data_IF_536571454443
#
_entry.id   IF_536571454443
#
_cell.length_a   1.000
_cell.length_b   1.000
_cell.length_c   1.000
_cell.angle_alpha   90.00
_cell.angle_beta   90.00
_cell.angle_gamma   90.00
#
_symmetry.space_group_name_H-M   'P 1'
#
loop_
_entity.id
_entity.type
_entity.pdbx_description
1 polymer ?
#
# COMPACT_ATOMS: atom_id res chain seq x y z
N UNK A 1 1.14 -12.29 14.90
CA UNK A 1 -0.34 -12.65 13.60
C UNK A 1 0.79 -13.24 12.09
N UNK A 2 0.59 -14.57 12.00
CA UNK A 2 0.93 -14.78 10.42
C UNK A 2 0.08 -15.00 9.60
N UNK A 3 -0.18 -14.09 8.92
CA UNK A 3 -1.29 -14.11 7.42
C UNK A 3 -0.85 -15.10 6.53
N UNK A 4 -1.95 -16.69 6.92
CA UNK A 4 -1.56 -17.40 6.11
C UNK A 4 -2.67 -17.78 4.73
N UNK A 5 -1.95 -17.47 3.68
CA UNK A 5 -2.04 -17.33 2.05
C UNK A 5 -2.58 -19.03 1.71
N UNK A 6 -3.92 -19.38 1.35
CA UNK A 6 -3.86 -20.64 1.13
C UNK A 6 -3.66 -21.03 -0.25
N UNK A 7 -3.19 -21.82 -1.29
CA UNK A 7 -3.40 -21.51 -2.82
C UNK A 7 -4.65 -21.88 -3.54
N UNK A 8 -5.39 -22.85 -3.20
CA UNK A 8 -6.47 -22.96 -3.25
C UNK A 8 -7.48 -23.23 -2.77
N UNK A 9 -9.07 -22.66 -2.79
CA UNK A 9 -9.53 -22.84 -1.79
C UNK A 9 -10.15 -23.72 -0.73
N UNK A 10 -9.31 -24.93 -1.56
CA UNK A 10 -9.60 -26.25 -0.75
C UNK A 10 -8.57 -26.90 0.30
N UNK A 11 -7.50 -25.98 0.21
CA UNK A 11 -6.39 -26.24 0.96
C UNK A 11 -6.44 -26.54 2.51
N UNK A 12 -7.46 -26.09 2.99
CA UNK A 12 -7.63 -25.76 4.69
C UNK A 12 -6.71 -26.73 5.14
N UNK A 13 -6.25 -27.83 4.80
CA UNK A 13 -5.31 -28.88 5.24
C UNK A 13 -3.78 -28.71 5.06
N UNK A 14 -3.75 -27.88 4.32
CA UNK A 14 -2.42 -27.58 4.03
C UNK A 14 -1.90 -25.77 4.32
N UNK A 15 -0.44 -26.14 4.49
CA UNK A 15 0.24 -24.76 5.37
C UNK A 15 0.77 -24.10 3.72
N UNK A 16 -0.46 -23.42 3.47
CA UNK A 16 0.07 -22.62 1.98
C UNK A 16 1.25 -21.70 2.26
N UNK A 17 2.00 -20.79 1.29
CA UNK A 17 2.94 -20.03 1.03
C UNK A 17 2.63 -18.52 1.71
N UNK A 18 3.55 -18.51 3.12
CA UNK A 18 3.08 -16.86 3.05
C UNK A 18 3.85 -16.16 2.40
N UNK A 19 3.16 -15.66 1.31
CA UNK A 19 3.90 -14.46 0.15
C UNK A 19 3.98 -13.19 0.74
N UNK A 20 3.51 -13.02 2.00
CA UNK A 20 3.80 -11.54 2.97
C UNK A 20 4.90 -11.67 3.45
N UNK A 21 6.00 -12.89 3.95
CA UNK A 21 6.91 -12.82 4.89
C UNK A 21 7.66 -12.17 4.15
N UNK A 22 8.10 -11.78 3.17
CA UNK A 22 9.14 -10.79 2.76
C UNK A 22 8.95 -9.22 3.27
N UNK A 23 9.10 -8.73 4.16
CA UNK A 23 9.09 -7.28 4.41
C UNK A 23 9.31 -6.35 3.57
N UNK A 24 10.81 -6.68 3.58
CA UNK A 24 11.41 -5.80 2.19
C UNK A 24 10.52 -6.05 1.30
N UNK A 25 9.97 -6.53 0.83
CA UNK A 25 9.63 -6.46 -0.85
C UNK A 25 8.13 -5.46 -0.20
N UNK A 26 7.12 -5.80 0.85
CA UNK A 26 6.29 -4.98 1.25
C UNK A 26 6.70 -3.44 1.52
N UNK A 27 8.05 -3.46 2.01
CA UNK A 27 8.42 -2.07 1.97
C UNK A 27 8.66 -1.43 0.53
N UNK A 28 9.48 -1.75 -0.09
CA UNK A 28 9.93 -1.47 -1.57
C UNK A 28 8.28 -1.68 -2.17
N UNK A 29 7.66 -2.36 -2.30
CA UNK A 29 5.99 -1.86 -2.67
C UNK A 29 5.42 -0.77 -2.21
N UNK A 30 5.32 -0.58 -0.97
CA UNK A 30 4.48 0.83 -0.45
C UNK A 30 5.49 1.98 -0.67
N UNK A 31 6.86 1.99 -0.69
CA UNK A 31 7.88 3.31 -1.25
C UNK A 31 7.52 3.24 -2.70
N UNK A 32 7.27 2.71 -3.37
CA UNK A 32 6.90 3.21 -4.84
C UNK A 32 5.26 3.19 -5.01
N UNK A 33 4.37 3.17 -4.22
CA UNK A 33 3.04 3.16 -4.41
C UNK A 33 2.58 4.66 -3.83
N UNK A 34 3.71 5.10 -2.95
CA UNK A 34 3.69 6.22 -1.72
C UNK A 34 4.24 7.26 -3.21
N UNK A 35 5.47 7.21 -4.06
CA UNK A 35 6.34 8.25 -5.05
C UNK A 35 5.17 8.23 -5.67
N UNK A 36 4.67 7.20 -6.10
CA UNK A 36 3.34 6.97 -7.54
C UNK A 36 2.12 8.30 -7.42
N UNK A 37 1.57 8.18 -5.72
CA UNK A 37 0.52 8.89 -5.73
C UNK A 37 0.84 10.41 -5.34
N UNK A 38 2.34 10.53 -4.60
CA UNK A 38 2.47 11.77 -4.35
C UNK A 38 3.28 13.13 -6.04
N UNK A 39 3.89 12.12 -6.92
CA UNK A 39 4.10 12.87 -8.10
C UNK A 39 5.06 13.90 -7.81
N UNK A 40 5.52 14.15 -7.20
CA UNK A 40 5.82 15.52 -7.39
C UNK A 40 7.38 15.85 -8.13
N UNK A 41 7.54 17.26 -8.14
CA UNK A 41 8.82 17.24 -9.32
C UNK A 41 10.12 17.16 -8.18
N UNK A 42 9.86 17.19 -6.93
CA UNK A 42 11.08 17.18 -6.25
C UNK A 42 11.62 15.46 -6.04
N UNK A 43 10.78 14.84 -6.47
CA UNK A 43 11.30 13.28 -6.35
C UNK A 43 12.12 13.34 -7.56
N UNK A 44 13.46 12.70 -7.52
CA UNK A 44 14.52 12.24 -7.80
C UNK A 44 13.98 11.00 -9.29
N UNK A 45 13.36 10.23 -8.29
CA UNK A 45 13.35 8.82 -9.40
C UNK A 45 11.84 8.82 -8.82
N UNK A 46 11.12 8.35 -10.18
CA UNK A 46 9.67 8.13 -10.00
C UNK A 46 9.12 6.45 -10.49
N UNK A 47 8.23 6.40 -9.90
CA UNK A 47 7.76 5.12 -10.32
C UNK A 47 6.93 4.91 -11.53
N UNK A 48 6.84 5.32 -12.32
CA UNK A 48 5.78 5.76 -13.99
C UNK A 48 5.19 3.65 -13.87
N UNK A 49 5.52 3.20 -14.60
CA UNK A 49 5.13 1.96 -14.33
C UNK A 49 4.39 1.50 -13.40
N UNK A 50 4.70 1.84 -11.91
CA UNK A 50 3.88 1.07 -10.83
C UNK A 50 2.07 1.00 -11.07
N UNK A 51 1.94 -0.49 -10.74
CA UNK A 51 2.28 -1.49 -9.63
C UNK A 51 3.01 -2.65 -10.85
N UNK A 52 3.83 -2.88 -11.88
CA UNK A 52 4.18 -3.61 -12.54
C UNK A 52 5.91 -3.85 -12.66
N UNK A 53 6.49 -4.02 -11.01
CA UNK A 53 7.48 -4.16 -10.77
C UNK A 53 7.63 -5.20 -10.58
N UNK A 54 8.83 -6.27 -10.61
CA UNK A 54 8.94 -7.53 -10.22
C UNK A 54 9.27 -7.62 -8.69
N UNK A 55 9.85 -6.56 -7.91
CA UNK A 55 9.95 -6.36 -6.52
C UNK A 55 8.84 -5.95 -5.54
N UNK A 56 7.96 -5.67 -6.29
CA UNK A 56 6.54 -5.85 -5.41
C UNK A 56 5.41 -6.73 -5.29
N UNK A 57 4.51 -6.64 -5.07
CA UNK A 57 3.50 -7.12 -4.12
C UNK A 57 2.90 -8.00 -5.48
N UNK A 58 3.23 -6.96 -6.60
CA UNK A 58 2.14 -6.76 -7.68
C UNK A 58 2.44 -9.02 -8.61
N UNK A 59 3.60 -9.79 -8.66
CA UNK A 59 3.70 -10.95 -8.75
C UNK A 59 3.37 -11.78 -7.60
N UNK A 60 2.60 -11.61 -6.53
CA UNK A 60 2.17 -12.32 -5.27
C UNK A 60 0.58 -12.88 -5.76
N UNK A 61 0.09 -13.85 -4.74
CA UNK A 61 -1.71 -13.79 -5.21
C UNK A 61 -2.67 -12.79 -4.70
N UNK A 62 -2.01 -11.89 -3.73
CA UNK A 62 -2.41 -10.74 -3.25
C UNK A 62 -3.41 -9.50 -4.11
N UNK A 63 -4.89 -10.07 -4.53
CA UNK A 63 -5.15 -9.21 -5.65
C UNK A 63 -5.32 -7.92 -5.39
N UNK A 64 -5.60 -7.72 -3.79
CA UNK A 64 -5.81 -6.23 -3.87
C UNK A 64 -5.41 -6.09 -2.21
N UNK A 65 -4.72 -4.94 -2.21
CA UNK A 65 -4.04 -4.10 -0.78
C UNK A 65 -4.14 -3.04 -1.00
N UNK A 66 -4.09 -2.37 0.12
CA UNK A 66 -3.56 -0.92 0.91
C UNK A 66 -2.45 -0.37 1.64
N UNK A 67 -1.70 1.08 0.74
CA UNK A 67 -0.80 1.33 2.07
C UNK A 67 -1.05 2.62 3.03
N UNK A 68 -1.15 2.68 4.22
CA UNK A 68 -1.87 3.96 4.93
C UNK A 68 -0.14 4.49 5.81
N UNK A 69 -0.41 5.76 5.84
CA UNK A 69 1.02 6.29 6.90
C UNK A 69 0.57 6.48 8.31
N UNK A 70 1.10 5.28 8.63
CA UNK A 70 0.73 5.21 10.59
C UNK A 70 1.51 6.09 11.63
N UNK A 71 1.43 7.35 11.17
CA UNK A 71 2.34 8.26 12.02
C UNK A 71 0.96 10.12 11.75
N UNK A 72 1.17 10.63 12.85
CA UNK A 72 0.37 12.04 12.94
C UNK A 72 1.21 12.74 11.88
N UNK A 73 1.05 12.58 10.27
CA UNK A 73 1.70 13.61 9.64
C UNK A 73 0.35 14.09 8.24
N UNK A 74 0.59 15.01 7.73
CA UNK A 74 0.24 15.58 6.49
C UNK A 74 1.09 15.80 5.34
N UNK A 75 1.42 15.39 4.34
CA UNK A 75 2.11 15.46 2.78
C UNK A 75 0.90 16.50 1.92
N UNK A 76 0.93 17.48 1.55
CA UNK A 76 0.77 18.40 0.67
C UNK A 76 1.76 18.75 -0.30
N UNK A 77 1.46 18.36 -2.02
CA UNK A 77 1.91 18.53 -2.30
C UNK A 77 1.05 19.49 -3.96
N UNK A 78 1.11 20.21 -4.75
CA UNK A 78 0.37 20.69 -5.98
C UNK A 78 -0.70 19.94 -6.26
N UNK A 79 -0.18 18.40 -6.24
CA UNK A 79 -1.22 17.35 -7.08
C UNK A 79 -2.20 16.90 -5.82
N UNK A 80 -1.51 16.30 -4.83
CA UNK A 80 -2.73 15.90 -3.73
C UNK A 80 -2.12 16.20 -2.49
N UNK A 81 -2.35 15.93 -1.37
CA UNK A 81 -1.94 15.96 0.17
C UNK A 81 -2.44 14.08 0.20
N UNK A 82 -1.87 13.39 1.29
CA UNK A 82 -1.52 12.48 1.64
C UNK A 82 -1.78 12.38 2.94
N UNK A 83 -3.09 12.44 4.13
CA UNK A 83 -2.77 12.08 5.52
C UNK A 83 -2.51 10.77 6.18
N UNK A 84 -1.20 10.70 6.95
CA UNK A 84 -1.58 9.67 8.09
C UNK A 84 -2.07 10.19 9.43
N UNK A 85 -2.57 8.82 9.96
CA UNK A 85 -2.84 8.81 11.81
C UNK A 85 -2.53 8.21 12.47
N UNK A 86 -1.62 8.64 13.69
CA UNK A 86 -1.73 7.80 15.13
C UNK A 86 -1.99 8.06 15.94
N UNK A 87 -3.04 7.15 17.32
CA UNK A 87 -3.21 7.52 18.29
C UNK A 87 -1.78 7.43 19.02
N UNK A 88 -1.94 8.32 20.38
CA UNK A 88 -1.33 8.17 21.46
C UNK A 88 -0.45 6.86 22.05
N UNK A 89 -1.75 5.68 21.55
CA UNK A 89 -0.91 4.13 21.98
C UNK A 89 -0.33 3.39 20.69
N UNK A 90 -0.28 4.11 19.48
CA UNK A 90 0.99 4.00 18.24
C UNK A 90 -0.11 3.20 17.39
N UNK A 91 -1.62 2.96 17.92
CA UNK A 91 -2.62 2.70 16.99
C UNK A 91 -2.92 3.65 15.66
N UNK A 92 -3.14 2.43 14.41
CA UNK A 92 -4.10 3.64 13.65
C UNK A 92 -5.66 4.42 13.92
N UNK A 93 -5.26 5.14 13.94
CA UNK A 93 -6.71 6.13 14.56
C UNK A 93 -7.69 5.96 13.10
N UNK A 94 -9.01 6.77 13.44
CA UNK A 94 -9.65 6.96 12.29
C UNK A 94 -9.57 8.10 11.11
N UNK A 95 -9.63 7.59 9.95
CA UNK A 95 -9.52 8.32 9.05
C UNK A 95 -8.53 8.80 8.26
N UNK A 96 -7.27 7.89 8.24
CA UNK A 96 -6.12 8.32 7.05
C UNK A 96 -6.44 8.08 6.11
N UNK A 97 -5.58 8.50 4.86
CA UNK A 97 -5.84 8.06 3.26
C UNK A 97 -5.14 6.74 3.19
N UNK A 98 -5.60 6.38 2.52
CA UNK A 98 -5.25 4.67 1.99
C UNK A 98 -4.88 4.94 0.11
N UNK A 99 -3.74 4.79 0.12
CA UNK A 99 -3.09 4.39 -1.30
C UNK A 99 -3.85 2.70 -1.57
N UNK A 100 -4.56 2.58 -2.55
CA UNK A 100 -5.00 1.12 -2.81
C UNK A 100 -4.69 0.97 -4.33
N UNK A 101 -4.19 -0.49 -4.14
CA UNK A 101 -3.25 -1.22 -5.23
C UNK A 101 -4.25 -2.25 -5.78
N UNK A 102 -4.86 -1.96 -6.82
CA UNK A 102 -5.84 -3.29 -7.90
C UNK A 102 -4.89 -4.22 -8.73
N UNK A 103 -4.35 -4.90 -8.74
CA UNK A 103 -4.16 -5.58 -9.32
C UNK A 103 -4.71 -6.30 -10.81
N UNK A 104 -6.09 -6.25 -10.65
CA UNK A 104 -7.00 -6.49 -11.92
C UNK A 104 -6.98 -5.00 -12.35
N UNK A 105 -6.51 -4.79 -13.15
CA UNK A 105 -6.25 -3.57 -14.04
C UNK A 105 -5.12 -2.24 -13.98
N UNK A 106 -4.86 -2.85 -12.63
CA UNK A 106 -2.86 -2.30 -12.58
C UNK A 106 -3.04 -1.02 -11.78
N UNK A 107 -4.63 -0.69 -11.38
CA UNK A 107 -4.51 0.65 -11.06
C UNK A 107 -4.37 0.95 -9.47
N UNK A 108 -3.93 2.24 -9.14
CA UNK A 108 -3.29 2.61 -7.84
C UNK A 108 -3.86 4.18 -7.81
N UNK A 109 -4.57 4.36 -6.72
CA UNK A 109 -5.80 5.23 -5.91
C UNK A 109 -5.68 5.58 -4.55
N UNK A 110 -5.82 7.23 -4.51
CA UNK A 110 -5.99 7.70 -3.26
C UNK A 110 -7.24 7.90 -2.84
N UNK A 111 -6.97 6.95 -1.88
CA UNK A 111 -8.77 6.90 -1.49
C UNK A 111 -8.70 8.35 -0.05
N UNK A 112 -9.43 9.08 0.27
CA UNK A 112 -9.59 9.76 0.80
C UNK A 112 -10.53 9.84 2.01
N UNK A 113 -10.75 9.36 3.08
CA UNK A 113 -12.06 9.15 4.12
C UNK A 113 -12.22 10.41 5.05
N UNK A 114 -11.76 11.84 4.65
CA UNK A 114 -12.03 12.84 5.68
C UNK A 114 -12.45 13.85 3.83
N UNK A 115 -13.87 14.24 4.50
CA UNK A 115 -14.01 15.36 3.27
C UNK A 115 -13.24 15.89 3.23
N UNK A 116 -12.78 16.91 2.18
CA UNK A 116 -12.24 18.03 1.68
C UNK A 116 -13.38 19.30 2.10
N UNK A 117 -12.79 20.12 2.96
CA UNK A 117 -13.58 21.58 3.13
C UNK A 117 -13.41 22.31 1.69
#
# INVERSE_FOLDING_TARGET
MEIKQYLHPTDFNEIGKNELEDKLRIFKDAEKAFIKILDTNYNEIKFKDYPNYPDTLFNSTVERYSFSINEDIEFITDKTTIYGKRDSNRRMEALPDFIFVNKNGGSVELVKLRKQI
#
